data_IF_118884525877
#
_entry.id   IF_118884525877
#
_cell.length_a   1.000
_cell.length_b   1.000
_cell.length_c   1.000
_cell.angle_alpha   90.00
_cell.angle_beta   90.00
_cell.angle_gamma   90.00
#
_symmetry.space_group_name_H-M   'P 1'
#
loop_
_entity.id
_entity.type
_entity.pdbx_description
1 polymer ?
#
# COMPACT_ATOMS: atom_id res chain seq x y z
N UNK A 1 8.22 6.34 3.59
CA UNK A 1 7.96 6.66 4.17
C UNK A 1 7.56 6.31 5.92
N UNK A 2 6.42 5.57 5.54
CA UNK A 2 5.76 4.69 7.10
C UNK A 2 7.16 4.25 8.03
N UNK A 3 7.83 3.71 7.10
CA UNK A 3 8.49 3.21 8.38
C UNK A 3 10.50 4.56 8.94
N UNK A 4 10.61 5.78 8.48
CA UNK A 4 11.32 6.45 8.21
C UNK A 4 11.04 7.81 9.63
N UNK A 5 12.05 8.17 10.05
CA UNK A 5 11.91 9.96 10.80
C UNK A 5 11.84 10.68 9.93
N UNK A 6 10.34 10.78 9.89
CA UNK A 6 10.35 11.72 8.28
C UNK A 6 11.13 13.05 8.20
N UNK A 7 11.52 13.73 9.43
CA UNK A 7 11.96 15.16 9.75
C UNK A 7 13.56 15.31 8.87
N UNK A 8 14.08 14.44 9.85
CA UNK A 8 15.64 13.46 9.99
C UNK A 8 15.81 13.04 8.20
N UNK A 9 14.76 12.41 7.74
CA UNK A 9 15.02 11.94 6.10
C UNK A 9 14.82 12.95 5.23
N UNK A 10 14.07 13.88 5.47
CA UNK A 10 13.73 15.09 4.56
C UNK A 10 15.17 16.60 4.85
N UNK A 11 15.78 16.15 5.69
CA UNK A 11 17.19 16.82 5.82
C UNK A 11 18.21 16.75 4.92
N UNK A 12 18.21 14.89 4.72
CA UNK A 12 18.82 13.95 4.10
C UNK A 12 18.64 14.59 2.45
N UNK A 13 17.60 14.45 2.32
CA UNK A 13 17.26 14.78 0.91
C UNK A 13 17.60 15.56 0.36
N UNK A 14 16.81 17.32 1.42
CA UNK A 14 17.29 18.31 0.50
C UNK A 14 19.05 18.77 0.98
N UNK A 15 19.58 17.89 1.13
CA UNK A 15 21.46 18.26 1.69
C UNK A 15 21.84 17.40 0.17
N UNK A 16 21.07 16.25 -0.18
CA UNK A 16 21.51 15.42 -1.37
C UNK A 16 21.30 15.56 -3.00
N UNK A 17 19.97 15.96 -2.86
CA UNK A 17 19.18 16.35 -4.34
C UNK A 17 20.41 17.58 -5.17
N UNK A 18 20.23 17.51 -6.06
CA UNK A 18 20.69 18.81 -6.69
C UNK A 18 19.74 19.88 -7.08
N UNK A 19 20.45 21.12 -6.32
CA UNK A 19 19.62 22.76 -6.43
C UNK A 19 20.02 23.25 -7.33
N UNK A 20 18.87 24.09 -7.74
CA UNK A 20 17.24 23.89 -7.84
C UNK A 20 16.94 22.39 -8.55
N UNK A 21 15.95 21.89 -8.21
CA UNK A 21 14.78 21.50 -8.99
C UNK A 21 15.26 20.10 -8.82
N UNK A 22 16.29 19.17 -8.25
CA UNK A 22 16.39 18.08 -7.14
C UNK A 22 14.80 17.33 -7.10
N UNK A 23 14.29 16.34 -7.63
CA UNK A 23 12.91 15.69 -7.08
C UNK A 23 13.12 14.40 -6.22
N UNK A 24 11.81 14.77 -5.45
CA UNK A 24 11.61 13.51 -4.96
C UNK A 24 10.32 12.95 -4.90
N UNK A 25 10.20 11.77 -5.06
CA UNK A 25 8.89 11.19 -5.37
C UNK A 25 8.42 10.11 -4.49
N UNK A 26 7.90 9.84 -3.54
CA UNK A 26 7.08 9.22 -2.44
C UNK A 26 5.79 8.64 -2.53
N UNK A 27 5.87 7.38 -2.47
CA UNK A 27 4.81 6.85 -3.13
C UNK A 27 3.98 5.49 -2.20
N UNK A 28 3.07 5.44 -2.19
CA UNK A 28 2.36 3.98 -1.07
C UNK A 28 1.33 3.36 -2.47
N UNK A 29 0.86 2.37 -1.81
CA UNK A 29 -0.30 1.52 -2.33
C UNK A 29 -0.87 1.44 -1.35
N UNK A 30 -2.73 1.37 -0.89
CA UNK A 30 -3.86 0.35 -0.10
C UNK A 30 -3.56 -0.71 -0.83
N UNK A 31 -4.76 -0.56 0.18
CA UNK A 31 -5.81 -2.69 -0.39
C UNK A 31 -5.91 -2.38 -1.56
N UNK A 32 -5.71 -3.81 -2.37
CA UNK A 32 -5.74 -3.89 -3.21
C UNK A 32 -7.60 -4.37 -3.47
N UNK A 33 -8.15 -4.01 -5.21
CA UNK A 33 -9.52 -4.07 -5.70
C UNK A 33 -9.50 -5.54 -6.31
N UNK A 34 -10.37 -6.23 -6.37
CA UNK A 34 -10.47 -6.88 -7.71
C UNK A 34 -12.14 -7.64 -8.24
N UNK A 35 -12.48 -8.13 -7.04
CA UNK A 35 -14.13 -7.93 -7.79
C UNK A 35 -15.01 -8.00 -6.14
N UNK A 36 -16.35 -7.56 -6.55
CA UNK A 36 -17.30 -7.27 -5.05
C UNK A 36 -16.76 -9.02 -4.36
N UNK A 37 -16.93 -9.88 -4.44
CA UNK A 37 -16.57 -11.16 -3.75
C UNK A 37 -15.91 -11.46 -3.37
N UNK A 38 -14.72 -11.27 -3.81
CA UNK A 38 -13.23 -11.23 -3.19
C UNK A 38 -13.11 -10.19 -2.50
N UNK A 39 -13.43 -9.02 -2.64
CA UNK A 39 -12.92 -8.22 -1.97
C UNK A 39 -14.11 -8.06 -0.47
N UNK A 40 -15.16 -8.62 -0.95
CA UNK A 40 -15.88 -8.77 0.61
C UNK A 40 -14.79 -9.71 1.79
N UNK A 41 -14.09 -10.96 0.99
CA UNK A 41 -13.61 -11.87 2.12
C UNK A 41 -12.21 -11.03 2.20
N UNK A 42 -11.33 -10.30 1.33
CA UNK A 42 -10.36 -9.62 1.86
C UNK A 42 -10.77 -8.38 2.98
N UNK A 43 -12.03 -7.72 2.60
CA UNK A 43 -12.11 -6.99 3.59
C UNK A 43 -12.13 -7.33 5.47
N UNK A 44 -13.37 -8.44 5.25
CA UNK A 44 -13.08 -9.30 6.34
C UNK A 44 -11.34 -9.51 7.00
N UNK A 45 -10.95 -10.02 5.96
CA UNK A 45 -9.16 -10.36 6.70
C UNK A 45 -8.65 -9.51 7.10
N UNK A 46 -8.41 -8.46 5.95
CA UNK A 46 -8.01 -6.99 6.45
C UNK A 46 -8.43 -6.55 7.83
N UNK A 47 -9.44 -6.21 8.06
CA UNK A 47 -9.61 -5.29 9.17
C UNK A 47 -10.43 -5.78 10.16
N UNK A 48 -10.92 -7.38 10.37
CA UNK A 48 -11.03 -7.99 11.35
C UNK A 48 -9.58 -9.07 11.69
N UNK A 49 -9.60 -9.85 11.01
CA UNK A 49 -8.29 -10.91 11.13
C UNK A 49 -7.10 -10.72 11.77
N UNK A 50 -6.29 -9.15 10.64
CA UNK A 50 -4.95 -8.85 10.31
C UNK A 50 -5.02 -7.64 11.06
N UNK A 51 -6.03 -7.73 11.96
CA UNK A 51 -6.28 -5.84 12.84
C UNK A 51 -5.02 -5.70 13.81
N UNK A 52 -5.32 -6.93 14.71
CA UNK A 52 -4.57 -6.92 15.75
C UNK A 52 -3.05 -7.17 15.63
N UNK A 53 -2.47 -7.29 14.51
CA UNK A 53 -1.44 -7.97 13.86
C UNK A 53 -0.75 -6.22 12.82
N UNK A 54 -1.73 -5.23 12.78
CA UNK A 54 -0.91 -4.14 11.93
C UNK A 54 -0.31 -2.97 12.86
N UNK A 55 1.26 -3.08 12.58
CA UNK A 55 1.46 -1.73 13.21
C UNK A 55 1.14 -0.54 12.67
N UNK A 56 0.87 0.00 13.83
CA UNK A 56 0.36 1.68 13.79
C UNK A 56 0.34 2.63 12.84
N UNK A 57 1.75 2.17 12.44
CA UNK A 57 2.64 3.18 11.61
C UNK A 57 2.18 3.09 9.82
N UNK A 58 1.06 2.16 9.93
CA UNK A 58 0.81 1.84 8.60
C UNK A 58 -0.51 2.86 8.51
N UNK A 59 -0.85 3.62 9.21
CA UNK A 59 -1.91 4.13 8.88
C UNK A 59 -1.81 5.54 8.33
N UNK A 60 -0.21 5.73 7.97
CA UNK A 60 0.20 6.80 7.18
C UNK A 60 0.04 6.46 5.44
N UNK A 61 -0.04 4.86 5.49
CA UNK A 61 -0.22 4.24 4.62
C UNK A 61 -1.94 4.16 3.77
N UNK A 62 -2.70 4.43 5.03
CA UNK A 62 -4.20 4.03 4.89
C UNK A 62 -4.71 5.69 4.45
N UNK A 63 -4.34 6.70 5.37
CA UNK A 63 -4.41 8.08 4.85
C UNK A 63 -3.48 8.66 3.79
N UNK A 64 -2.83 7.44 2.86
CA UNK A 64 -2.45 7.85 1.78
C UNK A 64 -1.44 8.94 1.19
N UNK A 65 -0.62 9.54 2.32
CA UNK A 65 0.27 10.26 2.85
C UNK A 65 -0.56 11.36 2.96
N UNK A 66 -1.71 11.49 3.02
CA UNK A 66 -1.72 13.22 2.92
C UNK A 66 -1.66 14.00 4.18
N UNK A 67 -1.23 13.38 5.56
CA UNK A 67 -1.07 14.01 6.76
C UNK A 67 0.52 14.15 7.00
N UNK A 68 1.19 13.52 6.06
CA UNK A 68 2.75 13.51 5.98
C UNK A 68 3.18 15.04 5.99
N UNK A 69 3.90 15.18 6.60
CA UNK A 69 5.03 16.41 6.27
C UNK A 69 5.21 15.99 4.89
N UNK A 70 5.36 17.12 4.04
CA UNK A 70 6.55 17.04 2.70
C UNK A 70 6.85 18.36 2.60
N UNK A 71 7.91 18.66 2.60
CA UNK A 71 8.21 20.20 2.80
C UNK A 71 9.05 20.59 1.82
N UNK A 72 8.77 20.18 0.18
CA UNK A 72 8.80 20.30 -0.86
C UNK A 72 7.92 21.11 -1.86
N UNK A 73 8.55 21.49 -2.86
CA UNK A 73 8.08 22.72 -3.84
C UNK A 73 7.40 21.93 -4.79
N UNK A 74 6.06 22.18 -5.71
CA UNK A 74 5.18 21.50 -6.27
C UNK A 74 6.54 21.42 -7.31
N UNK A 75 6.61 20.43 -8.44
CA UNK A 75 7.17 20.11 -9.46
C UNK A 75 6.48 20.80 -10.84
N UNK A 76 6.96 20.91 -12.02
CA UNK A 76 6.43 21.65 -12.88
C UNK A 76 5.04 21.23 -13.55
N UNK A 77 4.51 22.36 -13.53
CA UNK A 77 2.95 21.50 -14.03
C UNK A 77 1.93 21.18 -13.41
N UNK A 78 2.25 21.45 -11.96
CA UNK A 78 1.19 20.81 -10.63
C UNK A 78 1.34 21.97 -9.97
N UNK A 79 0.45 22.25 -8.86
CA UNK A 79 -0.54 22.87 -8.04
C UNK A 79 -0.10 22.84 -6.60
N UNK A 80 -0.12 21.38 -6.63
CA UNK A 80 0.36 20.77 -5.26
C UNK A 80 1.50 20.00 -5.69
N UNK A 81 1.97 18.97 -4.16
CA UNK A 81 3.04 17.55 -4.42
C UNK A 81 2.11 16.73 -4.13
N UNK A 82 0.43 16.37 -4.94
CA UNK A 82 -0.09 15.68 -4.24
C UNK A 82 -1.08 15.04 -2.95
N UNK A 83 -1.56 13.92 -2.77
CA UNK A 83 -1.52 12.82 -3.22
C UNK A 83 -2.24 12.74 -4.96
N UNK A 84 -1.22 12.06 -5.90
CA UNK A 84 -2.07 11.62 -7.51
C UNK A 84 -1.73 10.70 -7.15
N UNK A 85 -3.07 10.01 -7.61
CA UNK A 85 -3.68 8.56 -7.52
C UNK A 85 -3.52 8.61 -9.35
N UNK A 86 -3.19 6.89 -9.32
CA UNK A 86 -2.68 6.23 -10.11
C UNK A 86 -3.58 4.67 -9.62
N UNK A 87 -3.06 3.84 -10.77
CA UNK A 87 -3.70 2.23 -10.96
C UNK A 87 -2.63 1.71 -11.16
N UNK A 88 -2.22 0.17 -10.33
CA UNK A 88 -1.48 -0.43 -10.84
C UNK A 88 -2.16 -1.85 -11.07
N UNK A 89 -1.91 -2.46 -12.20
CA UNK A 89 -2.92 -3.62 -12.56
C UNK A 89 -1.95 -4.91 -12.86
N UNK A 90 -2.49 -5.92 -11.97
CA UNK A 90 -1.57 -7.13 -12.28
C UNK A 90 -2.35 -8.72 -12.39
N UNK A 91 -2.52 -9.40 -13.62
CA UNK A 91 -3.30 -10.53 -13.91
C UNK A 91 -2.46 -11.32 -12.26
N UNK A 92 -3.50 -12.07 -12.08
CA UNK A 92 -3.02 -13.28 -10.51
C UNK A 92 -3.81 -14.53 -11.10
N UNK A 93 -3.61 -15.62 -10.56
CA UNK A 93 -4.52 -16.52 -9.74
C UNK A 93 -4.30 -16.57 -8.44
N UNK A 94 -5.47 -17.57 -7.71
CA UNK A 94 -5.65 -17.52 -6.39
C UNK A 94 -4.73 -18.06 -5.28
N UNK A 95 -3.66 -18.20 -6.15
CA UNK A 95 -2.61 -19.15 -5.59
C UNK A 95 -1.30 -17.84 -5.17
N UNK A 96 -0.82 -16.71 -6.51
CA UNK A 96 -0.41 -15.65 -6.38
C UNK A 96 -0.77 -14.39 -5.61
N UNK A 97 -2.10 -14.80 -4.97
CA UNK A 97 -3.15 -13.88 -4.51
C UNK A 97 -2.77 -13.91 -3.12
N UNK A 98 -3.12 -15.69 -2.63
CA UNK A 98 -2.65 -15.96 -1.21
C UNK A 98 -1.38 -15.65 -0.86
N UNK A 99 -0.02 -15.67 -1.78
CA UNK A 99 1.03 -15.59 -1.40
C UNK A 99 1.17 -14.01 -1.33
N UNK A 100 0.66 -13.21 -2.10
CA UNK A 100 0.43 -12.10 -1.57
C UNK A 100 0.39 -11.22 -0.42
N UNK A 101 -0.84 -12.12 0.06
CA UNK A 101 -1.71 -11.91 1.44
C UNK A 101 -0.66 -12.70 2.58
N UNK A 102 0.09 -13.52 2.03
CA UNK A 102 1.38 -13.65 2.90
C UNK A 102 2.13 -13.00 3.61
N UNK A 103 2.72 -12.28 2.16
CA UNK A 103 3.63 -11.01 2.34
C UNK A 103 3.55 -9.90 3.36
N UNK A 104 2.36 -9.57 3.47
CA UNK A 104 1.70 -8.88 4.44
C UNK A 104 2.72 -8.69 6.08
N UNK A 105 3.10 -7.40 6.00
CA UNK A 105 3.46 -7.71 7.85
C UNK A 105 2.80 -8.18 8.78
N UNK A 106 1.79 -7.98 8.64
CA UNK A 106 0.55 -8.19 9.71
C UNK A 106 0.15 -10.09 9.55
N UNK A 107 0.70 -10.32 8.31
CA UNK A 107 0.83 -11.67 8.00
C UNK A 107 1.74 -12.03 9.13
N UNK A 108 2.88 -11.75 8.53
CA UNK A 108 4.47 -12.15 9.17
C UNK A 108 4.53 -11.83 10.68
N UNK A 109 3.78 -11.19 11.45
CA UNK A 109 3.69 -10.63 12.40
C UNK A 109 2.50 -11.60 13.37
N UNK A 110 1.75 -11.79 12.71
CA UNK A 110 0.76 -12.91 13.08
C UNK A 110 1.33 -14.71 13.21
N UNK A 111 1.91 -14.65 12.45
CA UNK A 111 3.33 -15.65 12.15
C UNK A 111 3.99 -16.26 13.18
N UNK A 112 4.63 -15.09 13.61
CA UNK A 112 5.41 -14.98 14.77
C UNK A 112 5.19 -15.05 16.07
N UNK A 113 3.80 -14.82 16.23
CA UNK A 113 2.83 -15.01 17.26
C UNK A 113 2.42 -16.29 17.61
N UNK A 114 2.60 -17.34 16.35
CA UNK A 114 1.70 -18.34 16.35
C UNK A 114 0.41 -18.32 16.19
N UNK A 115 0.10 -17.44 15.11
CA UNK A 115 -1.25 -17.14 14.57
C UNK A 115 -0.79 -17.61 13.28
N UNK A 116 -1.68 -18.53 12.53
CA UNK A 116 -2.20 -18.92 10.79
C UNK A 116 -3.63 -17.88 10.80
N UNK A 117 -3.20 -17.22 10.07
CA UNK A 117 -4.44 -16.17 9.81
C UNK A 117 -4.91 -16.27 8.18
N UNK A 118 -4.50 -17.26 7.81
CA UNK A 118 -5.02 -17.85 6.37
C UNK A 118 -5.26 -19.42 6.40
N UNK A 119 -6.25 -19.91 7.50
CA UNK A 119 -6.45 -20.93 7.85
C UNK A 119 -7.32 -21.61 6.84
N UNK A 120 -7.65 -22.64 6.81
CA UNK A 120 -8.33 -23.69 5.94
C UNK A 120 -10.05 -22.83 5.56
N UNK A 121 -10.48 -22.69 6.73
CA UNK A 121 -11.68 -21.71 6.57
C UNK A 121 -11.71 -20.49 5.61
N UNK A 122 -10.89 -19.68 5.96
CA UNK A 122 -10.31 -18.53 5.41
C UNK A 122 -9.82 -18.60 3.70
N UNK A 123 -9.22 -19.77 3.14
CA UNK A 123 -8.78 -20.24 2.31
C UNK A 123 -9.84 -20.67 1.80
N UNK A 124 -11.13 -21.56 2.00
CA UNK A 124 -11.81 -21.96 1.29
C UNK A 124 -12.53 -20.63 0.99
N UNK A 125 -12.85 -19.92 1.53
CA UNK A 125 -13.41 -18.31 1.52
C UNK A 125 -13.34 -17.52 0.59
N UNK A 126 -11.74 -17.78 0.40
CA UNK A 126 -11.48 -16.76 -0.68
C UNK A 126 -11.14 -17.76 -2.38
N UNK A 127 -11.46 -19.04 -2.27
CA UNK A 127 -11.32 -20.40 -3.63
C UNK A 127 -13.07 -20.16 -3.77
N UNK A 128 -13.90 -19.87 -2.72
CA UNK A 128 -15.37 -19.48 -3.37
C UNK A 128 -15.80 -18.32 -3.78
N UNK A 129 -15.38 -17.24 -3.42
CA UNK A 129 -15.16 -15.85 -3.61
C UNK A 129 -14.70 -16.19 -5.08
N UNK A 130 -13.23 -16.52 -5.58
CA UNK A 130 -12.30 -16.91 -6.54
C UNK A 130 -12.84 -17.24 -7.55
N UNK A 131 -14.14 -18.01 -7.58
CA UNK A 131 -14.42 -18.94 -8.80
C UNK A 131 -16.06 -18.98 -8.75
N UNK A 132 -16.56 -17.86 -8.06
CA UNK A 132 -18.05 -17.34 -8.56
C UNK A 132 -17.93 -17.14 -10.20
N UNK A 133 -16.94 -16.19 -10.73
CA UNK A 133 -17.67 -15.53 -11.76
C UNK A 133 -16.94 -16.72 -13.20
N UNK A 134 -16.64 -17.89 -12.57
CA UNK A 134 -15.87 -18.58 -12.81
C UNK A 134 -14.63 -18.31 -14.21
N UNK A 135 -13.97 -17.44 -13.55
CA UNK A 135 -12.57 -17.22 -14.41
C UNK A 135 -11.39 -17.36 -12.96
N UNK A 136 -10.44 -17.82 -13.80
CA UNK A 136 -9.25 -18.98 -12.87
C UNK A 136 -8.11 -17.65 -12.63
N UNK A 137 -8.25 -16.63 -13.23
CA UNK A 137 -7.56 -15.53 -13.64
C UNK A 137 -7.92 -13.84 -13.43
N UNK A 138 -7.59 -13.17 -12.45
CA UNK A 138 -8.20 -11.94 -11.92
C UNK A 138 -7.64 -10.92 -12.15
N UNK A 139 -7.81 -9.74 -12.88
CA UNK A 139 -7.11 -8.21 -12.79
C UNK A 139 -6.67 -7.37 -11.41
N UNK A 140 -6.32 -7.95 -10.13
CA UNK A 140 -6.01 -7.40 -9.51
C UNK A 140 -5.27 -5.54 -9.19
N UNK A 141 -6.37 -4.63 -8.88
CA UNK A 141 -5.91 -3.17 -9.05
C UNK A 141 -5.54 -2.83 -7.51
N UNK A 142 -4.06 -2.71 -7.30
CA UNK A 142 -3.32 -1.67 -6.69
C UNK A 142 -3.55 -0.34 -7.02
N UNK A 143 -4.58 0.34 -6.38
CA UNK A 143 -4.74 2.23 -6.00
C UNK A 143 -3.21 2.19 -5.76
N UNK A 144 -2.43 3.09 -6.37
CA UNK A 144 -1.50 4.15 -6.05
C UNK A 144 -1.22 5.57 -5.69
N UNK A 145 -0.69 6.38 -4.68
CA UNK A 145 -0.62 7.25 -3.85
C UNK A 145 0.22 7.96 -3.86
N UNK A 146 1.00 9.23 -5.04
CA UNK A 146 2.37 9.64 -4.70
C UNK A 146 2.69 11.05 -4.36
N UNK A 147 2.98 11.17 -3.57
CA UNK A 147 3.54 12.78 -3.34
C UNK A 147 4.47 13.01 -4.07
N UNK A 148 4.80 13.60 -4.76
CA UNK A 148 6.44 14.48 -5.78
C UNK A 148 6.25 15.77 -5.57
N UNK A 149 8.10 16.17 -5.07
CA UNK A 149 8.04 17.55 -5.22
C UNK A 149 9.47 17.85 -5.54
N UNK A 150 10.32 18.85 -5.66
CA UNK A 150 11.03 19.51 -6.20
C UNK A 150 11.86 20.65 -4.53
N UNK A 151 13.29 20.23 -4.41
CA UNK A 151 14.15 20.94 -3.39
C UNK A 151 14.12 22.34 -4.24
N UNK A 152 14.16 23.41 -3.73
CA UNK A 152 13.84 24.91 -3.70
C UNK A 152 15.68 25.44 -3.68
N UNK A 153 15.80 26.67 -4.10
CA UNK A 153 17.08 26.93 -3.80
C UNK A 153 18.06 27.12 -2.84
N UNK A 154 17.35 27.18 -1.56
CA UNK A 154 17.52 26.97 -0.58
C UNK A 154 18.36 26.15 0.23
#
# INVERSE_FOLDING_TARGET
MHWFGLHAFYQQVKWILKKPDGVIAAWCYTIPTVNDSVDSVLDQFHSIDSEPFWEPRLKLIDDKYRSIDFPFEAVEGADHTGPFKFVAEKLMDLDEYLAYLRSWSAYQTAKTKGVELLRDDRIESFKRAWNEDGHDQKAIKFPVYLRIGKVGNA
#
